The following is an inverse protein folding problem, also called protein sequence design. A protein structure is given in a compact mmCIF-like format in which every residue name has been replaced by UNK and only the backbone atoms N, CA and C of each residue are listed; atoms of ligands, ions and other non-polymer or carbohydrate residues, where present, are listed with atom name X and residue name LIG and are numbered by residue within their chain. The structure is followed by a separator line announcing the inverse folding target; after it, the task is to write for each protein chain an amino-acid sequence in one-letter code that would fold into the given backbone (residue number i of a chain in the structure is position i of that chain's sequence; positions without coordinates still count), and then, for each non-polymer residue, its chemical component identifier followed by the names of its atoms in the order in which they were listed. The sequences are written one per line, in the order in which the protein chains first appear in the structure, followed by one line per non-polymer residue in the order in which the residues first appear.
data_IF_202102718716
#
_entry.id   IF_202102718716
#
_cell.length_a   1.000
_cell.length_b   1.000
_cell.length_c   1.000
_cell.angle_alpha   90.00
_cell.angle_beta   90.00
_cell.angle_gamma   90.00
#
_symmetry.space_group_name_H-M   'P 1'
#
loop_
_entity.id
_entity.type
_entity.pdbx_description
1 polymer ?
#
# COMPACT_ATOMS: atom_id res chain seq x y z
N UNK A 1 3.06 -8.17 -34.08
CA UNK A 1 2.13 -8.01 -32.78
C UNK A 1 1.45 -6.88 -31.97
N UNK A 2 0.01 -7.11 -32.23
CA UNK A 2 -0.44 -5.83 -31.28
C UNK A 2 -0.03 -5.84 -30.09
N UNK A 3 0.97 -4.44 -29.66
CA UNK A 3 0.74 -4.33 -28.55
C UNK A 3 -0.31 -4.13 -27.78
N UNK A 4 -1.03 -4.84 -26.91
CA UNK A 4 -2.34 -4.46 -25.89
C UNK A 4 -1.58 -3.51 -25.21
N UNK A 5 -2.47 -2.10 -25.20
CA UNK A 5 -1.98 -1.11 -24.27
C UNK A 5 -1.88 -1.71 -22.81
N UNK A 6 -1.05 -1.68 -22.20
CA UNK A 6 -1.47 -1.65 -20.38
C UNK A 6 -2.55 -1.50 -19.81
N UNK A 7 -3.38 -2.92 -19.18
CA UNK A 7 -4.35 -2.77 -18.55
C UNK A 7 -4.05 -1.92 -17.29
N UNK A 8 -4.99 -0.87 -16.89
CA UNK A 8 -4.43 -0.17 -15.93
C UNK A 8 -5.32 -1.27 -14.39
N UNK A 9 -4.58 -1.38 -13.31
CA UNK A 9 -4.37 -1.42 -12.35
C UNK A 9 -6.04 -1.10 -11.57
N UNK A 10 -6.20 0.10 -11.74
CA UNK A 10 -7.18 0.83 -11.15
C UNK A 10 -8.26 1.67 -12.42
N UNK A 11 -9.18 1.17 -12.35
CA UNK A 11 -9.94 1.99 -13.59
C UNK A 11 -10.41 3.82 -13.05
N UNK A 12 -10.70 4.49 -13.29
CA UNK A 12 -10.93 5.22 -13.23
C UNK A 12 -11.66 6.11 -11.66
N UNK A 13 -12.57 5.24 -11.74
CA UNK A 13 -13.54 5.60 -10.23
C UNK A 13 -12.79 5.00 -9.18
N UNK A 14 -12.11 4.29 -9.45
CA UNK A 14 -11.15 3.23 -8.00
C UNK A 14 -9.76 4.63 -7.65
N UNK A 15 -9.75 5.10 -9.04
CA UNK A 15 -8.39 6.02 -8.87
C UNK A 15 -9.01 7.60 -8.00
N UNK A 16 -10.21 7.55 -8.63
CA UNK A 16 -10.72 9.25 -7.80
C UNK A 16 -10.86 9.01 -6.39
N UNK A 17 -11.00 7.63 -6.26
CA UNK A 17 -11.92 7.23 -4.53
C UNK A 17 -10.43 7.48 -4.08
N UNK A 18 -9.64 6.55 -4.48
CA UNK A 18 -8.19 6.77 -3.27
C UNK A 18 -7.54 8.40 -3.36
N UNK A 19 -8.02 9.00 -4.52
CA UNK A 19 -7.46 10.74 -4.42
C UNK A 19 -8.60 11.23 -3.68
N UNK A 20 -9.56 11.24 -4.18
CA UNK A 20 -10.38 11.74 -2.78
C UNK A 20 -9.80 11.68 -1.19
N UNK A 21 -9.88 10.31 -0.65
CA UNK A 21 -9.28 10.11 0.42
C UNK A 21 -7.87 10.81 1.00
N UNK A 22 -7.17 10.59 -0.18
CA UNK A 22 -5.74 11.29 0.39
C UNK A 22 -5.51 12.79 0.39
N UNK A 23 -6.56 13.52 -0.34
CA UNK A 23 -7.19 14.83 -0.07
C UNK A 23 -7.77 15.39 1.08
N UNK A 24 -9.02 14.19 1.38
CA UNK A 24 -9.44 14.95 2.22
C UNK A 24 -8.81 14.27 3.64
N UNK A 25 -7.91 12.89 3.80
CA UNK A 25 -7.28 12.91 4.64
C UNK A 25 -5.48 13.90 5.15
N UNK A 26 -5.12 14.47 4.10
CA UNK A 26 -4.15 15.41 4.16
C UNK A 26 -5.07 16.63 5.26
N UNK A 27 -6.68 17.18 4.66
CA UNK A 27 -6.86 18.51 5.22
C UNK A 27 -7.12 18.30 7.08
N UNK A 28 -7.39 17.33 6.91
CA UNK A 28 -8.19 16.49 8.22
C UNK A 28 -6.50 16.50 9.42
N UNK A 29 -5.78 16.19 8.65
CA UNK A 29 -4.16 15.76 9.53
C UNK A 29 -3.37 17.41 9.76
N UNK A 30 -4.17 18.37 9.43
CA UNK A 30 -3.59 19.83 9.40
C UNK A 30 -4.22 20.33 10.85
N UNK A 31 -5.47 19.52 11.32
CA UNK A 31 -6.13 20.04 12.67
C UNK A 31 -5.89 18.57 13.32
N UNK A 32 -5.65 17.74 13.30
CA UNK A 32 -5.58 16.51 14.29
C UNK A 32 -4.01 16.00 14.52
N UNK A 33 -3.53 15.30 15.77
CA UNK A 33 -2.73 14.90 16.45
C UNK A 33 -1.66 14.10 15.08
N UNK A 34 -0.60 14.62 15.45
CA UNK A 34 0.49 14.02 14.17
C UNK A 34 0.56 12.35 14.10
N UNK A 35 0.13 11.97 15.52
CA UNK A 35 0.14 10.61 14.75
C UNK A 35 -1.00 9.65 14.07
N UNK A 36 -2.25 10.48 13.95
CA UNK A 36 -3.01 10.09 13.17
C UNK A 36 -2.73 9.89 11.38
N UNK A 37 -1.36 10.53 11.26
CA UNK A 37 -0.89 10.67 9.58
C UNK A 37 -0.64 8.86 9.59
N UNK A 38 0.29 8.51 10.00
CA UNK A 38 0.04 7.30 9.76
C UNK A 38 -0.57 6.20 9.49
N UNK A 39 -1.93 6.53 10.54
CA UNK A 39 -2.76 5.65 10.43
C UNK A 39 -3.65 6.13 8.86
N UNK A 40 -3.96 7.22 8.80
CA UNK A 40 -4.31 7.55 7.16
C UNK A 40 -3.76 7.18 5.97
N UNK A 41 -2.51 6.99 6.06
CA UNK A 41 -1.45 6.93 4.83
C UNK A 41 -1.63 5.12 5.45
N UNK A 42 -1.91 4.20 6.27
CA UNK A 42 -2.01 2.71 6.31
C UNK A 42 -3.49 2.75 5.38
N UNK A 43 -4.81 3.78 6.31
CA UNK A 43 -5.99 3.16 5.30
C UNK A 43 -5.74 3.51 4.10
N UNK A 44 -5.44 4.57 3.37
CA UNK A 44 -5.15 4.21 2.02
C UNK A 44 -4.45 3.51 1.36
N UNK A 45 -3.52 2.64 2.11
CA UNK A 45 -2.70 1.42 1.54
C UNK A 45 -3.65 0.58 1.35
N UNK A 46 -4.63 0.08 2.42
CA UNK A 46 -4.87 -0.77 2.38
C UNK A 46 -6.40 -0.51 1.65
N UNK A 47 -7.05 0.34 1.07
CA UNK A 47 -8.21 0.65 0.08
C UNK A 47 -7.26 0.22 -1.24
N UNK A 48 -5.87 0.57 -1.37
CA UNK A 48 -5.77 0.99 -2.88
C UNK A 48 -5.61 -1.26 -3.10
N UNK A 49 -4.98 -1.48 -2.07
CA UNK A 49 -4.80 -2.93 -1.44
C UNK A 49 -6.18 -3.73 -2.31
N UNK A 50 -7.03 -3.75 -1.74
CA UNK A 50 -8.90 -4.13 -1.98
C UNK A 50 -9.05 -4.09 -3.74
N UNK A 51 -8.59 -3.08 -3.99
CA UNK A 51 -8.45 -2.75 -5.81
C UNK A 51 -7.89 -3.46 -6.71
N UNK A 52 -6.42 -3.24 -6.43
CA UNK A 52 -5.43 -4.07 -6.82
C UNK A 52 -5.17 -5.65 -6.61
N UNK A 53 -5.46 -6.07 -5.70
CA UNK A 53 -4.91 -7.46 -5.73
C UNK A 53 -6.10 -8.59 -6.53
N UNK A 54 -6.97 -8.04 -6.59
CA UNK A 54 -7.63 -8.94 -7.50
C UNK A 54 -7.05 -9.55 -9.10
N UNK A 55 -6.46 -7.51 -9.80
CA UNK A 55 -6.17 -7.87 -10.55
C UNK A 55 -4.27 -7.85 -10.69
N UNK A 56 -3.85 -7.84 -9.61
CA UNK A 56 -2.19 -8.04 -9.44
C UNK A 56 -1.79 -9.15 -9.53
N UNK A 57 -0.41 -9.31 -10.14
CA UNK A 57 0.55 -10.72 -10.12
C UNK A 57 0.08 -11.85 -8.56
N UNK A 58 0.48 -12.64 -8.97
CA UNK A 58 0.43 -13.68 -7.15
C UNK A 58 1.33 -13.18 -6.21
N UNK A 59 2.55 -12.68 -6.47
CA UNK A 59 3.52 -12.04 -5.71
C UNK A 59 2.90 -10.98 -4.86
N UNK A 60 2.24 -9.82 -5.42
CA UNK A 60 1.74 -9.00 -5.48
C UNK A 60 0.52 -9.08 -4.56
N UNK A 61 -0.69 -9.87 -5.07
CA UNK A 61 -1.54 -10.32 -4.03
C UNK A 61 -0.99 -11.01 -2.58
N UNK A 62 -0.52 -11.90 -2.69
CA UNK A 62 0.27 -12.32 -1.44
C UNK A 62 0.67 -11.56 -0.38
N UNK A 63 1.48 -10.78 -1.15
CA UNK A 63 2.14 -8.97 0.01
C UNK A 63 1.11 -8.86 0.79
N UNK A 64 -0.27 -8.14 -0.70
CA UNK A 64 -1.56 -7.19 -0.13
C UNK A 64 -2.22 -8.56 1.51
N UNK A 65 -2.13 -9.84 1.26
CA UNK A 65 -2.91 -10.34 2.15
C UNK A 65 -2.20 -10.97 3.09
N UNK A 66 -0.96 -11.57 2.80
CA UNK A 66 -0.67 -11.82 4.21
C UNK A 66 0.67 -11.01 5.07
N UNK A 67 0.76 -9.74 4.23
CA UNK A 67 1.39 -9.07 5.15
C UNK A 67 0.82 -7.42 5.57
N UNK A 68 0.17 -6.76 4.17
CA UNK A 68 -0.13 -5.48 4.39
C UNK A 68 -1.35 -6.08 5.75
N UNK A 69 -2.57 -6.89 5.48
CA UNK A 69 -3.33 -7.37 6.04
C UNK A 69 -3.55 -7.10 7.83
N UNK A 70 -2.15 -7.98 8.07
CA UNK A 70 -1.61 -7.89 9.63
C UNK A 70 -1.12 -6.58 9.77
N UNK A 71 -1.65 -5.41 9.24
CA UNK A 71 -1.21 -3.79 10.15
C UNK A 71 -2.72 -3.65 10.31
N UNK A 72 -3.35 -3.64 11.29
CA UNK A 72 -4.21 -2.49 11.65
C UNK A 72 -4.51 -1.54 11.67
N UNK A 73 -5.76 -1.29 10.34
CA UNK A 73 -6.18 0.27 9.95
C UNK A 73 -6.13 1.41 11.25
N UNK A 74 -6.86 0.87 12.67
CA UNK A 74 -6.75 1.46 13.46
C UNK A 74 -6.20 1.42 15.31
N UNK A 75 -4.95 2.31 14.60
CA UNK A 75 -4.00 1.94 15.69
C UNK A 75 -3.19 3.70 15.65
N UNK A 76 -3.47 4.09 15.96
CA UNK A 76 -1.91 4.95 17.12
C UNK A 76 -2.20 4.62 18.18
N UNK A 77 -1.40 3.84 18.71
CA UNK A 77 -1.47 3.20 20.05
C UNK A 77 -1.08 4.13 21.37
N UNK A 78 -2.28 4.56 22.34
CA UNK A 78 -2.12 5.42 23.02
C UNK A 78 -0.93 4.53 24.43
N UNK A 79 -0.79 3.28 23.88
CA UNK A 79 0.54 2.65 24.28
C UNK A 79 0.91 1.30 23.59
N UNK A 80 2.12 1.36 23.67
CA UNK A 80 2.71 0.69 22.63
C UNK A 80 3.06 1.23 21.48
N UNK A 81 3.73 2.52 21.06
CA UNK A 81 4.39 2.91 20.25
C UNK A 81 5.74 2.69 19.56
N UNK A 82 6.49 1.64 20.12
CA UNK A 82 7.69 1.14 19.97
C UNK A 82 7.39 -0.26 19.00
N UNK A 83 6.20 -0.95 19.45
CA UNK A 83 5.40 -2.41 18.72
C UNK A 83 5.03 -1.60 17.71
N UNK A 84 4.47 -0.47 17.41
CA UNK A 84 3.99 -0.29 16.33
C UNK A 84 4.87 0.24 15.70
N UNK A 85 5.65 0.75 16.06
CA UNK A 85 6.93 1.85 15.11
C UNK A 85 7.72 0.21 14.14
N UNK A 86 7.95 -0.61 15.13
CA UNK A 86 8.50 -1.90 15.13
C UNK A 86 7.60 -2.89 13.46
N UNK A 87 6.84 -2.97 14.33
CA UNK A 87 5.92 -3.34 12.63
C UNK A 87 5.55 -2.95 11.47
N UNK A 88 5.70 -1.39 11.52
CA UNK A 88 5.71 -0.52 10.20
C UNK A 88 6.96 -0.77 9.58
N UNK A 89 8.30 -0.65 10.30
CA UNK A 89 9.48 -1.44 10.00
C UNK A 89 9.98 -2.55 8.85
N UNK A 90 8.83 -3.60 9.81
CA UNK A 90 9.05 -4.81 9.09
C UNK A 90 8.17 -4.19 7.89
N UNK A 91 6.96 -3.98 8.36
CA UNK A 91 5.81 -3.71 6.99
C UNK A 91 7.45 -3.48 5.80
N UNK A 92 7.84 -2.06 5.50
CA UNK A 92 8.65 -1.99 4.90
C UNK A 92 9.88 -2.27 4.51
N UNK A 93 10.38 -3.14 5.08
CA UNK A 93 11.10 -4.79 4.81
C UNK A 93 10.42 -5.40 3.64
N UNK A 94 9.70 -5.95 4.42
CA UNK A 94 8.70 -6.86 3.45
C UNK A 94 8.42 -6.51 2.17
N UNK A 95 7.69 -4.67 2.16
CA UNK A 95 7.63 -4.31 0.56
C UNK A 95 8.47 -4.16 0.00
N UNK A 96 10.24 -3.46 0.97
CA UNK A 96 11.31 -3.58 0.25
C UNK A 96 11.95 -4.88 -1.11
N UNK A 97 11.25 -6.27 -0.27
CA UNK A 97 11.68 -7.67 -0.63
C UNK A 97 10.92 -7.69 -1.89
N UNK A 98 9.58 -7.45 -1.52
CA UNK A 98 8.50 -7.44 -2.68
C UNK A 98 9.26 -6.65 -3.82
N UNK A 99 9.39 -5.37 -4.04
CA UNK A 99 9.57 -4.39 -5.17
C UNK A 99 11.06 -5.04 -5.64
N UNK A 100 11.83 -5.70 -4.89
CA UNK A 100 13.23 -6.12 -4.92
C UNK A 100 13.28 -7.57 -5.84
N UNK A 101 12.53 -8.05 -5.54
CA UNK A 101 11.89 -9.29 -6.11
C UNK A 101 11.54 -9.13 -7.31
N UNK A 102 10.65 -8.26 -7.89
CA UNK A 102 9.63 -7.84 -8.91
C UNK A 102 10.65 -7.02 -10.12
N UNK A 103 11.35 -6.06 -9.28
CA UNK A 103 12.76 -5.47 -10.33
C UNK A 103 13.71 -6.09 -10.57
N UNK A 104 14.45 -6.59 -10.21
CA UNK A 104 15.50 -7.40 -9.94
C UNK A 104 15.12 -8.62 -11.21
N UNK A 105 14.13 -9.00 -11.66
CA UNK A 105 13.45 -9.72 -12.45
C UNK A 105 13.69 -9.21 -13.77
N UNK A 106 13.10 -8.39 -13.61
CA UNK A 106 13.26 -6.71 -15.05
C UNK A 106 14.53 -6.92 -15.80
N UNK A 107 15.30 -6.78 -14.60
CA UNK A 107 16.36 -6.43 -15.31
C UNK A 107 17.41 -7.36 -15.71
N UNK A 108 17.25 -8.72 -15.57
CA UNK A 108 17.90 -9.70 -15.80
C UNK A 108 17.22 -9.99 -17.33
N UNK A 109 17.21 -9.00 -18.94
CA UNK A 109 17.04 -9.38 -19.64
C UNK A 109 18.06 -10.62 -20.24
N UNK A 110 16.99 -10.90 -21.37
CA UNK A 110 17.65 -12.27 -22.06
C UNK A 110 19.00 -12.04 -22.64
N UNK A 111 19.90 -12.72 -22.01
CA UNK A 111 21.30 -13.20 -22.84
C UNK A 111 21.43 -13.39 -24.69
#
# INVERSE_FOLDING_TARGET
MPTTAPVWVLDEDEAVELLAYLITAARTQVDEAAEYGPMRLLTAAHRLAEQIAPRSSRATAAFVHDELDQVPQLAVPRTGREEYVARLDELCRSLAAHLSARWASDRAGPA
#
